data_IF_051909771326
#
_entry.id   IF_051909771326
#
_cell.length_a   1.000
_cell.length_b   1.000
_cell.length_c   1.000
_cell.angle_alpha   90.00
_cell.angle_beta   90.00
_cell.angle_gamma   90.00
#
_symmetry.space_group_name_H-M   'P 1'
#
loop_
_entity.id
_entity.type
_entity.pdbx_description
1 polymer ?
#
# COMPACT_ATOMS: atom_id res chain seq x y z
N UNK A 1 -16.73 8.46 6.36
CA UNK A 1 -15.96 8.80 7.43
C UNK A 1 -14.90 8.47 7.45
N UNK A 2 -13.65 8.98 7.96
CA UNK A 2 -12.71 8.61 7.92
C UNK A 2 -12.45 7.41 8.92
N UNK A 3 -11.54 6.89 8.17
CA UNK A 3 -10.68 5.87 9.15
C UNK A 3 -10.60 5.34 10.52
N UNK A 4 -9.83 6.92 10.40
CA UNK A 4 -9.12 6.96 11.91
C UNK A 4 -9.82 7.85 12.83
N UNK A 5 -11.09 8.04 12.47
CA UNK A 5 -12.03 8.44 13.68
C UNK A 5 -13.23 7.85 14.03
N UNK A 6 -13.01 6.55 13.69
CA UNK A 6 -13.38 5.57 14.30
C UNK A 6 -13.38 4.74 15.83
N UNK A 7 -14.09 5.30 16.56
CA UNK A 7 -13.65 4.61 18.57
C UNK A 7 -12.66 3.36 18.71
N UNK A 8 -13.73 1.95 17.69
CA UNK A 8 -13.14 0.88 18.14
C UNK A 8 -11.79 0.72 17.19
N UNK A 9 -11.63 1.33 16.00
CA UNK A 9 -10.42 1.28 15.42
C UNK A 9 -9.03 1.87 16.37
N UNK A 10 -9.52 3.11 16.59
CA UNK A 10 -8.54 3.96 17.44
C UNK A 10 -8.31 2.79 18.90
N UNK A 11 -9.28 2.62 19.23
CA UNK A 11 -8.87 1.82 20.71
C UNK A 11 -7.63 0.53 20.06
N UNK A 12 -7.83 0.08 19.48
CA UNK A 12 -7.11 -1.29 18.48
C UNK A 12 -5.98 -0.85 18.19
N UNK A 13 -5.83 0.53 17.35
CA UNK A 13 -4.42 0.99 17.13
C UNK A 13 -3.52 1.26 18.32
N UNK A 14 -4.09 2.05 19.61
CA UNK A 14 -3.59 2.30 21.24
C UNK A 14 -2.87 1.24 21.87
N UNK A 15 -3.88 -0.10 21.33
CA UNK A 15 -3.26 -1.13 22.23
C UNK A 15 -2.04 -1.70 21.52
N UNK A 16 -2.04 -1.67 20.19
CA UNK A 16 -1.19 -2.99 19.07
C UNK A 16 -0.24 -2.11 18.74
N UNK A 17 -0.55 -0.62 18.17
CA UNK A 17 0.64 -0.21 17.23
C UNK A 17 0.73 1.38 17.96
N UNK A 18 2.27 1.88 17.20
CA UNK A 18 2.50 3.09 18.13
C UNK A 18 2.31 3.47 16.15
N UNK A 19 1.30 4.41 16.11
CA UNK A 19 0.77 5.28 14.84
C UNK A 19 2.18 6.83 14.64
N UNK A 20 2.31 6.46 12.95
CA UNK A 20 3.41 7.83 12.49
C UNK A 20 2.29 7.86 11.25
N UNK A 21 2.55 9.60 10.97
CA UNK A 21 2.20 9.54 9.75
C UNK A 21 3.13 10.63 9.31
N UNK A 22 3.49 10.13 7.45
CA UNK A 22 4.40 11.34 6.91
C UNK A 22 3.68 11.64 5.93
N UNK A 23 3.21 12.47 5.32
CA UNK A 23 2.67 13.23 4.42
C UNK A 23 3.99 13.24 2.90
N UNK A 24 3.30 12.35 2.39
CA UNK A 24 4.24 12.06 0.95
C UNK A 24 3.73 12.20 -0.38
N UNK A 25 4.07 12.99 -1.40
CA UNK A 25 3.78 13.83 -2.28
C UNK A 25 2.83 14.73 -2.36
N UNK A 26 2.72 15.70 -3.49
CA UNK A 26 1.70 16.85 -4.04
C UNK A 26 0.39 16.40 -4.08
N UNK A 27 -0.67 17.32 -3.39
CA UNK A 27 -1.65 16.97 -3.65
C UNK A 27 -1.84 18.41 -4.46
N UNK A 28 -2.73 18.45 -5.25
CA UNK A 28 -3.35 19.97 -5.38
C UNK A 28 -4.77 20.02 -5.50
N UNK A 29 -5.18 21.53 -5.15
CA UNK A 29 -6.49 21.40 -5.16
C UNK A 29 -7.43 22.66 -6.46
N UNK A 30 -7.63 21.62 -7.61
CA UNK A 30 -8.50 22.48 -8.53
C UNK A 30 -9.55 22.51 -8.14
N UNK A 31 -10.12 23.88 -8.70
CA UNK A 31 -11.59 24.12 -8.29
C UNK A 31 -12.25 23.64 -7.04
N UNK A 32 -12.13 24.02 -5.96
CA UNK A 32 -11.97 23.23 -4.85
C UNK A 32 -12.26 21.70 -4.71
N UNK A 33 -12.10 20.89 -5.35
CA UNK A 33 -12.13 19.24 -5.79
C UNK A 33 -10.25 19.55 -5.42
N UNK A 34 -9.77 18.23 -4.74
CA UNK A 34 -8.94 17.58 -4.47
C UNK A 34 -8.26 16.82 -5.58
N UNK A 35 -7.08 16.97 -6.12
CA UNK A 35 -6.87 16.11 -6.94
C UNK A 35 -5.34 15.40 -6.54
N UNK A 36 -5.16 14.08 -6.04
CA UNK A 36 -4.48 13.55 -5.60
C UNK A 36 -4.52 12.98 -4.30
N UNK A 37 -3.08 12.62 -3.65
CA UNK A 37 -3.05 12.89 -2.48
C UNK A 37 -3.80 11.10 -1.84
N UNK A 38 -2.85 10.09 -2.47
CA UNK A 38 -3.33 8.89 -2.22
C UNK A 38 -2.53 8.23 -0.69
N UNK A 39 -3.15 7.57 0.30
CA UNK A 39 -2.69 7.35 0.94
C UNK A 39 -2.10 5.87 1.24
N UNK A 40 -1.25 5.13 1.66
CA UNK A 40 -1.14 3.89 2.16
C UNK A 40 -0.92 3.80 3.49
N UNK A 41 -1.47 2.42 4.43
CA UNK A 41 -0.84 2.40 5.74
C UNK A 41 0.25 1.06 5.95
N UNK A 42 1.14 1.55 6.42
CA UNK A 42 2.36 0.12 6.43
C UNK A 42 2.05 -0.03 7.89
N UNK A 43 1.97 -1.33 8.10
CA UNK A 43 2.49 -1.87 9.29
C UNK A 43 3.96 -2.94 9.13
N UNK A 44 4.68 -2.26 10.23
CA UNK A 44 6.07 -2.32 10.53
C UNK A 44 6.39 -2.66 11.72
N UNK A 45 7.50 -3.52 11.52
CA UNK A 45 8.43 -4.01 12.87
C UNK A 45 9.09 -3.28 12.92
N UNK A 46 9.40 -2.89 14.42
CA UNK A 46 10.05 -2.18 15.49
C UNK A 46 11.34 -1.13 14.75
N UNK A 47 12.08 -2.06 13.84
CA UNK A 47 13.24 -1.92 12.82
C UNK A 47 12.43 -1.52 11.59
N UNK A 48 11.65 -0.87 11.28
CA UNK A 48 11.22 -0.70 10.16
C UNK A 48 10.83 -1.58 9.08
N UNK A 49 10.89 -2.82 8.94
CA UNK A 49 10.75 -3.68 8.08
C UNK A 49 9.40 -4.14 8.41
N UNK A 50 8.71 -3.92 6.91
CA UNK A 50 7.29 -3.80 6.75
C UNK A 50 6.55 -5.69 6.77
N UNK A 51 5.83 -5.34 7.59
CA UNK A 51 4.63 -7.00 7.34
C UNK A 51 3.87 -6.99 6.54
N UNK A 52 3.09 -5.70 6.07
CA UNK A 52 1.93 -5.66 5.40
C UNK A 52 1.65 -4.26 5.38
N UNK A 53 0.41 -3.94 4.10
CA UNK A 53 0.68 -2.76 3.39
C UNK A 53 -0.88 -2.46 3.12
N UNK A 54 -1.65 -1.73 3.57
CA UNK A 54 -3.34 -1.44 3.13
C UNK A 54 -2.76 -0.20 2.08
N UNK A 55 -2.99 -0.58 0.60
CA UNK A 55 -2.70 0.47 -0.46
C UNK A 55 -4.19 1.28 -1.08
N UNK A 56 -3.83 2.59 -0.54
CA UNK A 56 -5.44 3.07 -0.80
C UNK A 56 -6.33 3.82 0.36
N UNK A 57 -7.21 4.81 -0.07
CA UNK A 57 -8.45 5.31 1.29
C UNK A 57 -9.23 3.54 0.98
N UNK A 58 -9.49 3.22 2.55
CA UNK A 58 -10.52 2.44 2.59
C UNK A 58 -10.80 2.71 4.03
N UNK A 59 -12.20 2.05 4.38
CA UNK A 59 -13.23 2.59 5.62
C UNK A 59 -12.78 2.09 6.71
N UNK A 60 -12.87 2.02 8.04
CA UNK A 60 -12.65 1.99 9.33
C UNK A 60 -12.61 0.47 9.83
N UNK A 61 -13.88 -0.39 8.88
CA UNK A 61 -13.83 -1.70 9.67
C UNK A 61 -12.96 -2.08 8.73
N UNK A 62 -12.15 -2.37 6.87
CA UNK A 62 -11.71 -2.81 6.63
C UNK A 62 -10.66 -2.75 7.23
N UNK A 63 -9.87 -1.40 7.26
CA UNK A 63 -8.43 -1.12 7.95
C UNK A 63 -8.64 -1.63 8.98
N UNK A 64 -9.53 -2.08 9.94
CA UNK A 64 -9.49 -2.60 11.70
C UNK A 64 -9.53 -4.02 11.15
N UNK A 65 -9.62 -4.43 9.98
CA UNK A 65 -9.79 -6.09 9.94
C UNK A 65 -8.22 -6.39 9.04
N UNK A 66 -7.70 -5.53 8.11
CA UNK A 66 -6.35 -5.62 7.94
C UNK A 66 -5.52 -5.49 9.24
N UNK A 67 -5.71 -4.65 10.30
CA UNK A 67 -4.83 -5.01 11.47
C UNK A 67 -4.88 -5.98 12.11
N UNK A 68 -6.22 -6.16 12.84
CA UNK A 68 -6.15 -7.22 13.58
C UNK A 68 -4.89 -8.88 12.62
N UNK A 69 -5.44 -9.48 11.68
CA UNK A 69 -4.85 -10.09 10.32
C UNK A 69 -3.46 -9.74 10.77
N UNK A 70 -2.70 -8.23 10.48
CA UNK A 70 -1.43 -8.42 10.69
C UNK A 70 -1.01 -9.02 12.39
N UNK A 71 -1.94 -8.82 13.55
CA UNK A 71 -1.23 -9.07 14.92
C UNK A 71 -1.56 -10.20 14.80
N UNK A 72 -2.68 -10.85 14.41
CA UNK A 72 -2.63 -12.64 14.38
C UNK A 72 -1.33 -13.35 13.52
N UNK A 73 -1.38 -12.74 12.41
CA UNK A 73 -0.46 -13.35 12.07
C UNK A 73 0.76 -13.55 12.61
N UNK A 74 1.26 -12.37 13.18
CA UNK A 74 2.44 -12.18 13.89
C UNK A 74 2.77 -13.38 15.06
N UNK A 75 1.84 -13.07 15.86
CA UNK A 75 1.52 -14.03 16.96
C UNK A 75 1.69 -15.30 16.37
N UNK A 76 0.73 -15.37 15.39
CA UNK A 76 0.94 -17.30 14.78
C UNK A 76 2.07 -17.80 14.28
N UNK A 77 2.67 -16.87 13.33
CA UNK A 77 4.52 -16.66 12.77
C UNK A 77 5.34 -17.23 14.04
N UNK A 78 4.99 -16.05 14.97
CA UNK A 78 6.28 -16.45 16.37
C UNK A 78 6.14 -18.37 16.79
N UNK A 79 4.82 -18.03 17.37
CA UNK A 79 4.77 -19.44 17.92
C UNK A 79 5.20 -20.67 17.11
N UNK A 80 5.21 -20.33 15.49
CA UNK A 80 5.33 -21.48 14.69
C UNK A 80 6.90 -21.83 14.19
N UNK A 81 7.48 -20.64 14.67
CA UNK A 81 9.07 -20.20 13.77
C UNK A 81 9.69 -21.11 14.95
N UNK A 82 9.32 -20.83 16.31
CA UNK A 82 9.73 -21.80 17.43
C UNK A 82 9.85 -22.93 17.48
N UNK A 83 8.53 -23.30 17.03
CA UNK A 83 8.45 -25.11 16.43
C UNK A 83 9.06 -25.88 15.44
N UNK A 84 8.73 -24.99 14.03
CA UNK A 84 9.40 -25.39 13.35
C UNK A 84 11.26 -25.18 12.42
N UNK A 85 11.15 -24.26 13.45
CA UNK A 85 12.47 -23.40 13.15
C UNK A 85 12.63 -23.01 11.87
N UNK A 86 11.71 -22.66 10.74
CA UNK A 86 11.28 -21.79 9.56
C UNK A 86 11.12 -20.23 10.34
N UNK A 87 12.24 -19.57 9.17
CA UNK A 87 12.41 -18.32 9.86
C UNK A 87 11.26 -17.53 9.30
N UNK A 88 10.74 -16.51 10.57
CA UNK A 88 9.21 -15.85 10.72
C UNK A 88 9.31 -15.42 9.30
N UNK A 89 10.25 -14.63 9.11
CA UNK A 89 9.78 -14.03 7.49
C UNK A 89 9.53 -15.19 6.14
N UNK A 90 9.84 -16.31 6.27
CA UNK A 90 9.16 -17.08 5.27
C UNK A 90 7.86 -17.83 5.37
N UNK A 91 7.59 -17.44 6.51
CA UNK A 91 6.05 -17.52 7.27
C UNK A 91 4.59 -16.66 6.59
N UNK A 92 5.51 -15.31 7.14
CA UNK A 92 5.06 -14.12 6.65
C UNK A 92 4.54 -13.99 5.47
N UNK A 93 5.43 -14.38 4.73
CA UNK A 93 5.29 -14.71 3.02
C UNK A 93 3.74 -15.92 2.57
N UNK A 94 4.41 -16.69 3.63
CA UNK A 94 3.87 -17.96 3.25
C UNK A 94 2.42 -17.44 3.52
N UNK A 95 2.12 -16.92 4.56
CA UNK A 95 0.80 -16.11 4.91
C UNK A 95 0.37 -15.22 4.08
N UNK A 96 0.60 -14.38 3.12
CA UNK A 96 0.39 -13.83 2.46
C UNK A 96 -0.22 -13.95 1.18
N UNK A 97 0.52 -15.02 0.85
CA UNK A 97 0.46 -16.05 -0.41
C UNK A 97 -0.81 -16.75 -0.42
N UNK A 98 -0.73 -17.45 1.20
CA UNK A 98 -2.21 -18.00 1.56
C UNK A 98 -3.33 -17.12 1.57
N UNK A 99 -3.09 -16.29 2.20
CA UNK A 99 -4.64 -15.59 1.73
C UNK A 99 -4.88 -14.85 -0.04
N UNK A 100 -3.84 -14.22 -0.31
CA UNK A 100 -3.96 -14.34 -1.97
C UNK A 100 -5.21 -15.40 -2.60
N UNK A 101 -4.71 -16.44 -2.83
CA UNK A 101 -5.02 -18.03 -2.64
C UNK A 101 -6.76 -18.20 -2.00
N UNK A 102 -6.91 -17.78 -0.88
CA UNK A 102 -8.19 -17.70 0.18
C UNK A 102 -9.25 -16.94 -0.61
N UNK A 103 -8.33 -14.80 -0.94
CA UNK A 103 -9.33 -13.97 -1.72
C UNK A 103 -9.70 -13.64 -3.02
N UNK A 104 -8.63 -14.20 -3.35
CA UNK A 104 -8.73 -13.99 -4.92
C UNK A 104 -8.23 -15.64 -5.85
N UNK A 105 -8.33 -16.42 -5.31
CA UNK A 105 -8.07 -17.84 -5.82
C UNK A 105 -6.37 -18.14 -6.68
N UNK A 106 -5.84 -17.04 -6.39
CA UNK A 106 -4.36 -17.40 -7.19
C UNK A 106 -3.53 -17.78 -6.31
N UNK A 107 -2.90 -18.86 -6.71
CA UNK A 107 -1.87 -19.69 -6.08
C UNK A 107 -0.17 -18.80 -6.52
N UNK A 108 0.28 -18.21 -5.61
CA UNK A 108 1.73 -17.18 -5.36
C UNK A 108 2.71 -18.41 -4.72
N UNK A 109 3.89 -18.67 -5.48
CA UNK A 109 4.87 -19.42 -4.49
C UNK A 109 5.90 -18.09 -3.99
N UNK A 110 5.80 -18.26 -2.69
CA UNK A 110 6.41 -17.44 -1.56
C UNK A 110 7.58 -17.51 -1.54
N UNK A 111 8.76 -16.04 -1.64
CA UNK A 111 10.11 -16.10 -2.07
C UNK A 111 10.81 -16.21 -1.05
N UNK A 112 11.27 -18.01 -0.60
CA UNK A 112 11.79 -18.38 0.36
C UNK A 112 13.26 -17.57 1.00
N UNK A 113 13.57 -17.84 -0.19
CA UNK A 113 15.20 -16.49 -0.01
C UNK A 113 15.47 -15.57 -0.60
N UNK A 114 16.07 -14.34 0.18
CA UNK A 114 16.75 -13.42 -0.17
C UNK A 114 17.79 -13.28 -0.79
N UNK A 115 18.04 -13.15 -2.34
CA UNK A 115 19.39 -12.97 -3.31
C UNK A 115 19.87 -11.69 -2.22
N UNK A 116 21.46 -11.95 -2.09
CA UNK A 116 22.08 -10.62 -1.49
C UNK A 116 21.99 -9.63 -2.72
N UNK A 117 21.90 -8.55 -2.01
CA UNK A 117 21.75 -7.20 -2.96
C UNK A 117 23.17 -7.19 -3.17
N UNK A 118 23.16 -7.57 -4.97
CA UNK A 118 24.93 -7.20 -5.32
C UNK A 118 25.04 -5.52 -5.12
N UNK A 119 26.39 -5.08 -4.56
CA UNK A 119 26.49 -4.28 -4.92
C UNK A 119 25.94 -2.36 -3.84
N UNK A 120 25.17 -2.64 -3.80
CA UNK A 120 24.06 -1.57 -3.07
C UNK A 120 24.53 -1.05 -2.03
N UNK A 121 25.50 0.44 -2.36
CA UNK A 121 25.69 1.60 -1.24
C UNK A 121 24.84 1.78 -0.60
N UNK A 122 24.51 1.63 0.82
CA UNK A 122 23.95 2.20 1.85
C UNK A 122 22.25 2.37 1.53
N UNK A 123 21.13 2.27 2.31
CA UNK A 123 19.82 2.33 2.56
C UNK A 123 19.74 4.09 2.93
N UNK A 124 20.37 4.69 2.49
CA UNK A 124 20.72 6.36 2.69
C UNK A 124 20.53 6.83 1.26
N UNK A 125 20.42 5.91 0.48
CA UNK A 125 20.79 6.98 -0.90
C UNK A 125 19.07 7.63 -1.12
N UNK A 126 18.85 8.57 -0.46
CA UNK A 126 17.86 9.53 -0.92
C UNK A 126 17.72 10.04 -2.13
N UNK A 127 17.38 9.54 -3.36
CA UNK A 127 17.46 9.67 -4.39
C UNK A 127 17.67 11.42 -4.69
N UNK A 128 18.36 11.94 -6.01
CA UNK A 128 18.60 13.29 -6.16
C UNK A 128 17.80 14.12 -6.64
N UNK A 129 18.32 15.49 -7.30
CA UNK A 129 17.32 16.12 -7.41
C UNK A 129 17.41 16.36 -8.89
N UNK A 130 17.91 15.05 -9.56
CA UNK A 130 18.04 14.69 -11.08
C UNK A 130 16.73 14.08 -11.60
N UNK A 131 15.93 13.70 -10.50
CA UNK A 131 14.03 13.11 -11.14
C UNK A 131 14.59 11.05 -11.00
N UNK A 132 15.41 10.71 -11.06
CA UNK A 132 15.64 9.37 -11.20
C UNK A 132 14.53 8.62 -10.54
N UNK A 133 13.98 7.34 -10.20
CA UNK A 133 12.88 6.96 -9.35
C UNK A 133 13.86 7.17 -7.64
N UNK A 134 12.97 6.82 -6.48
CA UNK A 134 13.50 6.28 -5.43
C UNK A 134 13.77 5.51 -4.79
N UNK A 135 12.83 4.39 -5.15
CA UNK A 135 13.36 3.14 -4.71
C UNK A 135 12.74 2.01 -6.07
N UNK A 136 14.19 0.90 -6.22
CA UNK A 136 13.72 0.40 -7.06
C UNK A 136 12.33 -0.40 -6.93
N UNK A 137 11.47 -0.70 -8.11
CA UNK A 137 10.33 -1.18 -8.50
C UNK A 137 10.17 -2.93 -8.38
N UNK A 138 10.10 -3.63 -6.70
CA UNK A 138 9.93 -4.91 -6.92
C UNK A 138 9.77 -5.49 -7.71
N UNK A 139 10.53 -6.60 -8.61
CA UNK A 139 9.10 -7.34 -9.59
C UNK A 139 8.89 -8.33 -8.73
N UNK A 140 7.10 -8.40 -8.49
CA UNK A 140 6.27 -8.91 -8.13
C UNK A 140 6.75 -10.53 -8.25
N UNK A 141 6.67 -11.62 -7.47
CA UNK A 141 6.47 -13.00 -7.44
C UNK A 141 5.46 -13.42 -9.05
N UNK A 142 6.14 -14.80 -9.50
CA UNK A 142 5.51 -15.48 -9.94
C UNK A 142 4.27 -15.64 -9.97
N UNK A 143 3.09 -15.91 -10.80
CA UNK A 143 1.53 -15.85 -10.74
C UNK A 143 1.48 -17.44 -10.74
N UNK A 144 0.81 -18.57 -10.54
CA UNK A 144 0.93 -19.80 -11.46
C UNK A 144 -0.61 -19.89 -11.97
N UNK A 145 -1.27 -19.51 -11.88
CA UNK A 145 -2.84 -18.86 -12.41
C UNK A 145 -3.99 -19.25 -10.94
N UNK A 146 -5.08 -19.37 -11.56
CA UNK A 146 -6.17 -19.88 -10.83
C UNK A 146 -5.70 -21.49 -10.11
N UNK A 147 -6.19 -21.40 -8.60
CA UNK A 147 -5.86 -22.85 -7.32
C UNK A 147 -6.62 -23.95 -7.94
N UNK A 148 -5.97 -24.67 -8.92
CA UNK A 148 -6.76 -25.78 -9.15
C UNK A 148 -7.48 -26.98 -8.74
N UNK A 149 -7.77 -26.20 -7.27
CA UNK A 149 -8.81 -27.07 -6.31
C UNK A 149 -10.03 -26.01 -6.30
N UNK A 150 -10.39 -25.05 -6.89
CA UNK A 150 -11.41 -24.66 -7.19
C UNK A 150 -12.78 -25.57 -7.61
N UNK A 151 -13.80 -25.17 -6.89
CA UNK A 151 -15.06 -25.71 -6.65
C UNK A 151 -15.95 -25.26 -8.17
N UNK A 152 -16.26 -26.00 -8.70
CA UNK A 152 -16.99 -25.21 -9.83
C UNK A 152 -18.02 -24.26 -9.33
N UNK A 153 -18.69 -24.19 -8.34
CA UNK A 153 -19.34 -22.84 -7.86
C UNK A 153 -18.64 -21.72 -7.93
N UNK A 154 -17.16 -21.61 -6.69
CA UNK A 154 -16.54 -20.90 -6.89
C UNK A 154 -15.73 -20.03 -8.31
N UNK A 155 -15.58 -20.93 -9.08
CA UNK A 155 -15.04 -20.89 -10.69
C UNK A 155 -15.91 -19.90 -11.38
N UNK A 156 -17.05 -19.81 -11.09
CA UNK A 156 -18.63 -18.84 -11.62
C UNK A 156 -18.46 -17.59 -11.28
N UNK A 157 -18.18 -17.55 -9.71
CA UNK A 157 -17.87 -16.23 -8.90
C UNK A 157 -16.85 -15.86 -9.46
N UNK A 158 -15.89 -16.40 -9.22
CA UNK A 158 -14.27 -15.67 -9.83
C UNK A 158 -14.28 -15.18 -11.27
N UNK A 159 -15.03 -16.05 -12.06
CA UNK A 159 -15.12 -15.46 -13.36
C UNK A 159 -15.77 -13.93 -13.48
N UNK A 160 -16.80 -14.12 -12.78
CA UNK A 160 -17.59 -12.50 -12.73
C UNK A 160 -16.96 -11.90 -12.42
N UNK A 161 -16.06 -11.87 -11.06
CA UNK A 161 -14.83 -10.89 -10.63
C UNK A 161 -14.66 -10.58 -11.51
N UNK A 162 -13.69 -11.35 -12.28
CA UNK A 162 -12.51 -10.84 -13.25
C UNK A 162 -13.21 -10.13 -14.31
N UNK A 163 -14.61 -10.40 -14.70
CA UNK A 163 -15.33 -9.97 -15.98
C UNK A 163 -15.60 -8.57 -15.71
N UNK A 164 -16.22 -8.27 -14.07
CA UNK A 164 -16.51 -6.76 -13.83
C UNK A 164 -14.82 -5.73 -13.06
N UNK A 165 -13.92 -6.56 -13.14
CA UNK A 165 -12.82 -6.07 -12.69
C UNK A 165 -12.41 -5.61 -14.25
N UNK A 166 -12.36 -6.17 -14.89
CA UNK A 166 -11.59 -5.97 -16.83
C UNK A 166 -12.68 -4.65 -17.42
N UNK A 167 -13.91 -4.80 -16.90
CA UNK A 167 -14.33 -3.27 -16.97
C UNK A 167 -14.44 -2.61 -16.28
N UNK A 168 -13.95 -2.48 -15.24
CA UNK A 168 -13.26 -1.19 -14.49
C UNK A 168 -11.66 -0.66 -14.52
N UNK A 169 -10.92 -1.67 -14.76
CA UNK A 169 -9.76 -1.79 -14.77
C UNK A 169 -9.17 -1.08 -16.07
N UNK A 170 -8.46 0.20 -15.78
CA UNK A 170 -7.60 0.39 -16.56
C UNK A 170 -6.43 -0.27 -16.58
N UNK A 171 -6.29 -0.69 -17.83
CA UNK A 171 -4.77 -1.76 -18.20
C UNK A 171 -3.49 -1.82 -17.39
N UNK A 172 -3.59 -0.96 -16.64
CA UNK A 172 -2.42 -0.77 -15.36
C UNK A 172 -2.13 -1.82 -13.98
N UNK A 173 -3.85 -2.71 -13.98
CA UNK A 173 -4.20 -3.50 -12.84
C UNK A 173 -4.12 -4.55 -13.31
N UNK A 174 -4.03 -4.87 -15.33
CA UNK A 174 -3.91 -6.49 -15.23
C UNK A 174 -2.66 -7.22 -14.39
N UNK A 175 -2.61 -8.08 -13.86
CA UNK A 175 -1.40 -9.10 -13.65
C UNK A 175 -1.34 -10.47 -14.52
N UNK A 176 0.33 -10.34 -15.11
CA UNK A 176 0.04 -11.45 -16.04
C UNK A 176 0.68 -12.58 -15.15
N UNK A 177 0.36 -14.07 -15.74
CA UNK A 177 0.59 -15.08 -15.14
C UNK A 177 1.44 -15.92 -15.78
N UNK A 178 2.58 -16.87 -15.08
CA UNK A 178 3.85 -17.43 -16.02
C UNK A 178 2.78 -18.34 -17.13
N UNK A 179 1.75 -18.30 -17.37
CA UNK A 179 0.80 -18.93 -18.98
C UNK A 179 0.42 -17.89 -19.72
N UNK A 180 0.67 -16.38 -19.40
CA UNK A 180 0.53 -15.02 -20.24
C UNK A 180 -0.99 -14.85 -20.34
N UNK A 181 -1.47 -15.28 -19.47
CA UNK A 181 -3.03 -14.96 -19.02
C UNK A 181 -3.13 -13.99 -18.04
N UNK A 182 -4.13 -13.01 -18.30
CA UNK A 182 -4.09 -11.72 -17.73
C UNK A 182 -5.60 -11.73 -16.68
N UNK A 183 -5.03 -11.36 -15.13
CA UNK A 183 -5.92 -11.20 -14.26
C UNK A 183 -6.40 -9.67 -13.79
N UNK A 184 -7.14 -9.58 -13.75
CA UNK A 184 -7.69 -8.31 -12.78
C UNK A 184 -7.39 -8.06 -11.41
N UNK A 185 -6.46 -7.83 -10.84
CA UNK A 185 -6.44 -7.58 -9.01
C UNK A 185 -6.97 -6.54 -8.67
N UNK A 186 -7.20 -6.53 -7.14
CA UNK A 186 -7.84 -5.28 -6.60
C UNK A 186 -6.35 -4.66 -6.22
N UNK A 187 -6.39 -3.66 -5.50
CA UNK A 187 -5.29 -2.85 -4.86
C UNK A 187 -4.54 -4.16 -3.18
N UNK A 188 -5.22 -4.39 -2.90
CA UNK A 188 -5.16 -5.57 -1.52
C UNK A 188 -4.38 -6.99 -2.29
N UNK A 189 -5.24 -7.20 -3.52
CA UNK A 189 -4.83 -8.44 -3.98
C UNK A 189 -3.23 -7.94 -4.55
N UNK A 190 -3.14 -7.39 -5.31
CA UNK A 190 -1.54 -6.72 -5.53
C UNK A 190 -0.54 -6.61 -4.85
N UNK A 191 -1.52 -6.20 -2.97
CA UNK A 191 -0.38 -5.82 -2.09
C UNK A 191 0.46 -7.41 -1.63
N UNK A 192 -0.86 -8.54 -1.59
CA UNK A 192 -0.29 -9.03 -1.34
C UNK A 192 0.19 -10.53 -2.04
N UNK A 193 -0.30 -10.11 -3.08
CA UNK A 193 1.24 -10.87 -4.01
C UNK A 193 2.99 -10.21 -4.11
N UNK A 194 2.97 -8.81 -3.64
CA UNK A 194 3.70 -8.14 -3.72
C UNK A 194 4.67 -8.86 -2.04
N UNK A 195 4.01 -8.91 -1.15
CA UNK A 195 3.88 -8.86 0.26
C UNK A 195 4.58 -10.62 0.36
N UNK A 196 4.01 -11.56 -0.10
CA UNK A 196 4.49 -12.67 -1.24
C UNK A 196 5.89 -13.13 -1.31
N UNK A 197 6.45 -12.26 -1.97
CA UNK A 197 7.82 -12.48 -1.88
C UNK A 197 8.56 -11.20 -1.16
N UNK A 198 8.38 -10.09 -0.65
CA UNK A 198 9.14 -9.28 -0.21
C UNK A 198 8.53 -8.64 1.34
N UNK A 199 7.86 -8.98 2.28
CA UNK A 199 7.52 -9.07 3.20
C UNK A 199 8.65 -9.20 3.91
N UNK A 200 9.05 -8.48 5.29
CA UNK A 200 9.81 -7.73 6.01
C UNK A 200 10.89 -7.49 5.17
N UNK A 201 11.08 -6.41 3.97
CA UNK A 201 11.90 -5.92 3.45
C UNK A 201 11.74 -4.29 4.09
N UNK A 202 12.44 -3.69 4.21
CA UNK A 202 12.63 -2.49 4.65
C UNK A 202 11.87 -1.21 4.24
N UNK A 203 11.16 -0.37 4.90
CA UNK A 203 10.09 0.69 4.01
C UNK A 203 10.92 1.00 2.90
N UNK A 204 11.73 1.57 2.63
CA UNK A 204 12.62 2.08 1.49
C UNK A 204 12.38 1.23 0.15
N UNK A 205 12.36 0.11 0.71
CA UNK A 205 12.88 -0.58 -0.47
C UNK A 205 10.95 -1.13 -1.02
N UNK A 206 10.17 -1.23 -0.37
CA UNK A 206 8.84 -1.72 -1.03
C UNK A 206 8.15 -0.41 -1.42
N UNK A 207 8.15 1.19 -0.54
CA UNK A 207 7.34 2.37 -1.40
C UNK A 207 7.13 2.44 -2.63
N UNK A 208 8.64 2.51 -3.20
CA UNK A 208 8.23 2.65 -4.22
C UNK A 208 7.34 1.57 -5.43
N UNK A 209 7.23 0.80 -5.41
CA UNK A 209 6.36 -0.36 -5.71
C UNK A 209 5.07 -0.48 -4.99
N UNK A 210 4.65 -0.12 -3.77
CA UNK A 210 3.21 0.33 -3.58
C UNK A 210 2.74 1.69 -4.35
N UNK A 211 3.66 3.18 -4.30
CA UNK A 211 2.88 4.24 -4.86
C UNK A 211 2.93 3.78 -6.06
N UNK A 212 4.21 3.38 -7.08
CA UNK A 212 4.30 3.86 -8.32
C UNK A 212 4.05 2.69 -8.79
N UNK A 213 3.68 1.56 -8.43
CA UNK A 213 3.12 0.24 -8.77
C UNK A 213 1.96 -0.17 -9.06
N UNK A 214 1.67 0.05 -7.38
CA UNK A 214 0.04 -0.07 -7.26
C UNK A 214 -0.74 0.65 -7.23
N UNK A 215 -0.32 1.86 -6.85
CA UNK A 215 -1.49 3.12 -6.37
C UNK A 215 -1.15 3.98 -8.03
N UNK A 216 0.04 4.06 -8.55
CA UNK A 216 0.17 4.60 -10.41
C UNK A 216 0.31 6.03 -10.05
N UNK A 217 1.02 6.48 -9.30
CA UNK A 217 1.54 7.51 -8.60
C UNK A 217 2.78 7.20 -8.44
N UNK A 218 3.24 8.47 -9.53
CA UNK A 218 5.16 8.52 -8.74
C UNK A 218 5.40 9.24 -7.94
N UNK A 219 6.19 9.27 -7.33
CA UNK A 219 6.86 9.70 -5.87
C UNK A 219 7.72 11.04 -5.93
N UNK A 220 6.91 11.74 -5.93
CA UNK A 220 7.96 12.73 -5.65
C UNK A 220 8.48 13.55 -4.54
N UNK A 221 9.65 14.00 -4.80
CA UNK A 221 10.20 14.61 -3.54
C UNK A 221 10.02 15.97 -3.82
N UNK A 222 8.91 16.62 -4.91
CA UNK A 222 9.28 18.30 -5.01
C UNK A 222 8.27 18.66 -4.04
N UNK A 223 8.61 20.02 -3.20
CA UNK A 223 8.21 20.67 -2.50
C UNK A 223 6.75 20.82 -2.69
N UNK A 224 5.66 20.87 -1.88
CA UNK A 224 4.02 21.30 -1.97
C UNK A 224 4.52 22.51 -2.48
N UNK A 225 3.53 22.60 -3.90
CA UNK A 225 3.49 24.25 -4.27
C UNK A 225 1.99 24.51 -3.60
N UNK A 226 1.79 25.07 -2.96
CA UNK A 226 0.63 25.73 -2.64
C UNK A 226 0.04 26.75 -3.45
N UNK A 227 -0.52 26.46 -4.26
CA UNK A 227 -0.65 27.70 -5.27
C UNK A 227 -1.99 28.81 -4.94
N UNK A 228 -2.53 28.89 -3.93
CA UNK A 228 -3.83 29.71 -3.63
C UNK A 228 -3.87 28.77 -1.83
N UNK A 229 -2.95 29.06 -0.68
CA UNK A 229 -3.47 28.78 0.42
C UNK A 229 -4.14 28.86 1.21
N UNK A 230 -4.99 30.08 0.60
CA UNK A 230 -6.41 31.07 1.27
C UNK A 230 -7.38 31.65 -0.07
N UNK A 231 -8.17 30.10 -0.40
CA UNK A 231 -8.88 30.56 -1.61
C UNK A 231 -9.55 31.26 -1.06
N UNK A 232 -10.04 31.75 0.28
CA UNK A 232 -11.21 32.69 0.40
C UNK A 232 -10.20 34.08 0.41
N UNK A 233 -9.72 34.62 0.49
CA UNK A 233 -8.45 35.67 0.37
C UNK A 233 -8.77 36.24 -1.01
N UNK A 234 -9.83 37.03 -1.48
CA UNK A 234 -9.95 37.34 -2.98
C UNK A 234 -8.94 38.20 -2.99
N UNK A 235 -7.86 37.78 -4.15
CA UNK A 235 -6.67 38.49 -4.69
C UNK A 235 -7.67 39.42 -5.46
N UNK A 236 -7.25 41.10 -4.73
CA UNK A 236 -8.42 42.13 -6.02
C UNK A 236 -9.65 42.53 -5.68
N UNK A 237 -9.86 42.91 -3.99
CA UNK A 237 -10.41 44.21 -4.92
C UNK A 237 -10.08 45.33 -4.40
N UNK A 238 -9.31 46.13 -5.39
CA UNK A 238 -8.14 47.00 -5.25
C UNK A 238 -8.67 48.29 -3.99
N UNK A 239 -9.94 48.26 -3.39
CA UNK A 239 -10.17 49.91 -2.89
C UNK A 239 -10.77 49.45 -1.10
N UNK A 240 -10.42 48.37 -0.41
CA UNK A 240 -10.86 48.88 0.77
C UNK A 240 -9.12 49.60 1.91
N UNK A 241 -9.81 51.04 1.40
CA UNK A 241 -8.68 51.58 2.19
C UNK A 241 -9.00 51.26 3.55
N UNK A 242 -7.73 51.00 4.20
CA UNK A 242 -7.33 50.49 5.85
C UNK A 242 -7.77 52.28 6.88
N UNK A 243 -9.28 52.19 7.18
CA UNK A 243 -9.56 53.04 8.04
C UNK A 243 -8.44 52.67 9.01
N UNK A 244 -7.47 53.77 9.58
CA UNK A 244 -6.74 53.77 11.04
C UNK A 244 -7.74 52.72 12.33
N UNK A 245 -7.54 52.23 12.82
CA UNK A 245 -7.74 52.08 13.96
C UNK A 245 -7.46 53.26 15.00
N UNK A 246 -8.71 54.01 15.29
CA UNK A 246 -8.13 55.52 15.78
C UNK A 246 -8.62 54.96 17.67
N UNK A 247 -7.73 54.71 18.61
CA UNK A 247 -7.99 54.36 19.85
C UNK A 247 -8.90 55.31 20.20
N UNK A 248 -9.70 54.52 21.53
CA UNK A 248 -10.01 54.76 22.73
C UNK A 248 -9.37 54.15 23.80
#
# INVERSE_FOLDING_TARGET
>A
MNALANPEFGKYLNEHFVSAFQKVGTFRIVGRAKQGGNVASYFCAQDGRVLHVVAGPVNAHTLLHEAKWVVETVKKSLLESEKSGKSFKAQFRQAHAERLRKEHHLAVQPVVFDSPIAGTKSALSYRDPAGNTLAPVLPPPPIDGPDVSLTPREQVTFHASQVAAKKSAIARQLVVDRRGRRWALSNQGRVHRLMAAHSMKKIETVYGSIFEGILGEKVSTKPIIIDTPFPWVKCGTPDQKIVPLNSR
#
